data_IF_894250401233
#
_entry.id   IF_894250401233
#
_cell.length_a   1.000
_cell.length_b   1.000
_cell.length_c   1.000
_cell.angle_alpha   90.00
_cell.angle_beta   90.00
_cell.angle_gamma   90.00
#
_symmetry.space_group_name_H-M   'P 1'
#
loop_
_entity.id
_entity.type
_entity.pdbx_description
1 polymer ?
#
# COMPACT_ATOMS: atom_id res chain seq x y z
N UNK A 1 7.47 -19.39 -7.37
CA UNK A 1 7.65 -18.13 -6.96
C UNK A 1 8.56 -18.05 -5.65
N UNK A 2 8.81 -19.03 -4.92
CA UNK A 2 9.57 -18.93 -3.59
C UNK A 2 10.87 -18.74 -3.77
N UNK A 3 11.08 -19.69 -4.51
CA UNK A 3 12.72 -19.82 -5.18
C UNK A 3 12.85 -18.72 -6.15
N UNK A 4 12.23 -18.28 -6.64
CA UNK A 4 12.99 -16.71 -7.59
C UNK A 4 12.65 -15.80 -6.51
N UNK A 5 12.04 -15.39 -5.28
CA UNK A 5 12.39 -14.44 -4.64
C UNK A 5 13.50 -14.30 -3.45
N UNK A 6 13.59 -15.58 -3.30
CA UNK A 6 14.86 -16.27 -2.60
C UNK A 6 16.45 -16.60 -3.46
N UNK A 7 16.46 -15.80 -4.81
CA UNK A 7 17.50 -15.68 -5.27
C UNK A 7 18.31 -14.81 -5.00
N UNK A 8 19.46 -14.40 -5.56
CA UNK A 8 20.44 -13.21 -5.31
C UNK A 8 20.65 -13.09 -6.74
N UNK A 9 21.10 -11.71 -7.09
CA UNK A 9 21.75 -11.32 -7.90
C UNK A 9 19.90 -9.98 -8.70
N UNK A 10 20.59 -8.97 -9.75
CA UNK A 10 19.46 -8.32 -10.70
C UNK A 10 18.21 -9.43 -11.29
N UNK A 11 17.55 -9.34 -11.22
CA UNK A 11 16.11 -10.43 -11.37
C UNK A 11 14.50 -9.46 -11.48
N UNK A 12 13.92 -9.98 -12.29
CA UNK A 12 12.47 -9.59 -12.57
C UNK A 12 11.75 -11.00 -12.60
N UNK A 13 10.86 -10.93 -12.02
CA UNK A 13 9.79 -11.82 -11.78
C UNK A 13 8.81 -11.78 -12.69
N UNK A 14 8.15 -12.55 -13.51
CA UNK A 14 7.57 -12.30 -14.55
C UNK A 14 6.75 -14.16 -14.44
N UNK A 15 4.92 -13.79 -14.82
CA UNK A 15 4.32 -14.67 -14.82
C UNK A 15 3.36 -15.25 -15.87
N UNK A 16 3.91 -16.21 -16.06
CA UNK A 16 2.79 -16.99 -17.33
C UNK A 16 1.56 -17.48 -17.12
N UNK A 17 1.51 -17.37 -15.67
CA UNK A 17 0.08 -17.84 -15.44
C UNK A 17 -0.86 -17.20 -14.04
N UNK A 18 -2.13 -17.61 -14.24
CA UNK A 18 -3.20 -16.48 -13.19
C UNK A 18 -3.38 -17.93 -11.91
N UNK A 19 -3.58 -17.09 -11.07
CA UNK A 19 -3.85 -18.21 -9.76
C UNK A 19 -3.58 -17.52 -8.13
N UNK A 20 -3.58 -18.29 -7.23
CA UNK A 20 -3.42 -18.32 -6.27
C UNK A 20 -2.47 -18.76 -5.65
N UNK A 21 -1.14 -18.53 -4.90
CA UNK A 21 0.10 -18.88 -5.13
C UNK A 21 -0.16 -19.28 -3.18
N UNK A 22 -0.78 -20.03 -2.93
CA UNK A 22 -0.50 -21.08 -1.53
C UNK A 22 0.80 -21.20 -1.12
N UNK A 23 1.00 -20.05 0.28
CA UNK A 23 2.23 -19.89 0.57
C UNK A 23 2.27 -21.29 1.53
N UNK A 24 3.12 -22.22 2.00
CA UNK A 24 3.21 -23.27 3.16
C UNK A 24 4.01 -22.38 4.50
N UNK A 25 5.34 -21.34 3.75
CA UNK A 25 5.52 -20.57 5.20
C UNK A 25 5.52 -19.24 4.19
N UNK A 26 6.26 -18.32 5.34
CA UNK A 26 6.64 -16.84 4.82
C UNK A 26 7.42 -16.47 4.41
N UNK A 27 7.53 -15.44 3.08
CA UNK A 27 8.43 -15.56 1.94
C UNK A 27 9.15 -14.03 2.82
N UNK A 28 10.83 -14.16 2.39
CA UNK A 28 11.47 -12.82 2.86
C UNK A 28 12.66 -13.34 1.70
N UNK A 29 12.22 -11.65 1.33
CA UNK A 29 13.15 -11.31 0.22
C UNK A 29 14.53 -10.49 0.92
N UNK A 30 15.44 -11.20 0.89
CA UNK A 30 16.83 -11.00 1.19
C UNK A 30 18.09 -10.36 0.20
N UNK A 31 17.68 -10.40 -1.29
CA UNK A 31 18.70 -9.89 -2.23
C UNK A 31 17.94 -8.67 -2.31
N UNK A 32 18.83 -7.89 -3.09
CA UNK A 32 18.43 -6.12 -3.76
C UNK A 32 17.88 -6.64 -5.38
N UNK A 33 17.83 -5.67 -5.80
CA UNK A 33 17.86 -5.50 -7.02
C UNK A 33 16.59 -6.58 -7.63
N UNK A 34 15.44 -6.74 -6.94
CA UNK A 34 14.20 -7.21 -7.48
C UNK A 34 12.39 -6.48 -8.03
N UNK A 35 12.07 -6.93 -9.19
CA UNK A 35 11.35 -6.65 -9.41
C UNK A 35 10.33 -7.64 -9.64
N UNK A 36 9.08 -7.42 -9.48
CA UNK A 36 7.64 -8.34 -9.29
C UNK A 36 6.92 -8.02 -10.21
N UNK A 37 6.89 -8.72 -10.83
CA UNK A 37 6.10 -7.89 -12.41
C UNK A 37 4.51 -8.52 -12.42
N UNK A 38 3.77 -8.53 -11.57
CA UNK A 38 2.53 -8.90 -11.76
C UNK A 38 1.44 -8.51 -12.92
N UNK A 39 1.68 -7.96 -13.13
CA UNK A 39 0.94 -6.86 -14.54
C UNK A 39 1.51 -8.39 -15.80
N UNK A 40 2.35 -8.96 -15.69
CA UNK A 40 2.44 -9.94 -16.92
C UNK A 40 1.57 -11.03 -16.85
N UNK A 41 1.02 -11.59 -15.64
CA UNK A 41 0.07 -12.45 -15.20
C UNK A 41 -0.77 -12.57 -16.01
N UNK A 42 -1.47 -13.62 -17.05
CA UNK A 42 -2.33 -13.53 -17.75
C UNK A 42 -3.84 -13.50 -16.97
N UNK A 43 -5.37 -13.06 -17.40
CA UNK A 43 -5.95 -13.34 -16.76
C UNK A 43 -6.61 -12.64 -15.89
N UNK A 44 -7.01 -13.07 -15.03
CA UNK A 44 -6.97 -12.77 -13.68
C UNK A 44 -6.02 -12.42 -12.71
N UNK A 45 -4.24 -12.53 -13.03
CA UNK A 45 -3.78 -12.10 -12.53
C UNK A 45 -3.40 -13.06 -11.17
N UNK A 46 -2.40 -12.28 -10.03
CA UNK A 46 -2.08 -13.15 -9.39
C UNK A 46 -2.10 -12.63 -7.45
N UNK A 47 -2.99 -13.67 -6.87
CA UNK A 47 -2.69 -13.60 -5.26
C UNK A 47 -2.10 -14.59 -4.58
N UNK A 48 -0.96 -13.79 -3.59
CA UNK A 48 -0.15 -14.69 -2.78
C UNK A 48 -0.87 -14.59 -1.32
N UNK A 49 -1.13 -15.69 -0.86
CA UNK A 49 -2.01 -15.97 0.42
C UNK A 49 -1.15 -17.04 1.36
N UNK A 50 -1.94 -16.94 2.49
CA UNK A 50 -1.92 -17.71 3.54
C UNK A 50 -0.38 -17.37 4.38
N UNK A 51 0.00 -16.84 4.19
CA UNK A 51 1.50 -16.57 5.01
C UNK A 51 1.79 -14.48 4.56
N UNK A 52 2.77 -13.93 5.24
CA UNK A 52 3.27 -12.57 5.15
C UNK A 52 4.52 -12.73 3.86
N UNK A 53 4.38 -11.92 3.09
CA UNK A 53 5.51 -11.25 2.64
C UNK A 53 6.33 -10.51 2.97
N UNK A 54 8.03 -10.68 3.25
CA UNK A 54 8.40 -9.66 3.97
C UNK A 54 9.88 -9.43 2.65
N UNK A 55 9.40 -7.53 2.61
CA UNK A 55 10.84 -7.21 2.24
C UNK A 55 11.86 -6.98 3.16
N UNK A 56 12.82 -7.90 3.06
CA UNK A 56 14.26 -7.36 3.22
C UNK A 56 15.29 -6.77 2.83
N UNK A 57 15.07 -6.21 2.31
CA UNK A 57 16.22 -5.93 0.66
C UNK A 57 15.97 -4.35 0.14
N UNK A 58 17.10 -3.76 -0.65
CA UNK A 58 16.99 -2.41 -0.88
C UNK A 58 16.79 -2.84 -2.42
N UNK A 59 16.19 -1.80 -3.51
CA UNK A 59 15.91 -1.81 -4.59
C UNK A 59 14.99 -2.91 -5.16
N UNK A 60 13.91 -2.41 -4.39
CA UNK A 60 12.83 -3.64 -4.85
C UNK A 60 11.45 -2.74 -5.24
N UNK A 61 10.99 -3.35 -6.12
CA UNK A 61 9.69 -2.96 -7.27
C UNK A 61 8.42 -3.60 -7.09
N UNK A 62 7.55 -3.95 -6.54
CA UNK A 62 5.96 -5.01 -6.92
C UNK A 62 4.72 -3.96 -7.11
N UNK A 63 4.71 -4.83 -8.44
CA UNK A 63 3.54 -3.72 -9.06
C UNK A 63 2.64 -5.19 -9.46
N UNK A 64 1.20 -4.66 -9.24
CA UNK A 64 -0.11 -5.31 -9.68
C UNK A 64 -0.13 -6.73 -8.95
N UNK A 65 0.65 -7.29 -7.81
CA UNK A 65 0.41 -8.01 -6.73
C UNK A 65 -0.69 -8.00 -5.72
N UNK A 66 -1.64 -8.66 -5.49
CA UNK A 66 -2.41 -9.10 -4.17
C UNK A 66 -1.52 -10.26 -3.54
N UNK A 67 -1.70 -9.39 -2.01
CA UNK A 67 -1.40 -10.05 -0.63
C UNK A 67 -2.86 -10.11 -0.14
N UNK A 68 -2.97 -11.42 0.06
CA UNK A 68 -4.54 -11.45 0.89
C UNK A 68 -4.28 -12.95 1.67
N UNK A 69 -3.28 -12.75 2.84
CA UNK A 69 -3.24 -13.68 4.04
C UNK A 69 -3.79 -14.82 4.57
N UNK A 70 -5.19 -13.63 5.08
CA UNK A 70 -6.22 -14.84 5.68
C UNK A 70 -5.70 -15.63 7.21
N UNK A 71 -6.87 -15.77 7.31
CA UNK A 71 -6.95 -16.38 8.91
C UNK A 71 -6.45 -18.41 8.91
N UNK A 72 -6.63 -18.90 7.63
CA UNK A 72 -6.83 -20.37 7.75
C UNK A 72 -5.47 -20.79 8.42
N UNK A 73 -4.18 -20.36 8.44
CA UNK A 73 -3.17 -20.33 8.94
C UNK A 73 -2.85 -20.25 10.36
N UNK A 74 -3.68 -19.60 10.65
CA UNK A 74 -3.49 -19.10 11.73
C UNK A 74 -2.38 -18.25 12.42
N UNK A 75 -2.00 -17.67 11.66
CA UNK A 75 -0.25 -16.80 11.51
C UNK A 75 -0.83 -15.77 12.13
N UNK A 76 -0.38 -14.91 12.82
CA UNK A 76 -0.22 -13.60 13.58
C UNK A 76 0.77 -12.33 12.77
N UNK A 77 0.19 -12.00 11.49
CA UNK A 77 1.38 -10.99 10.96
C UNK A 77 0.67 -9.93 9.87
N UNK A 78 1.27 -9.07 9.17
CA UNK A 78 0.83 -8.25 8.56
C UNK A 78 0.93 -8.73 7.01
N UNK A 79 0.28 -8.83 6.01
CA UNK A 79 0.07 -9.36 4.78
C UNK A 79 1.32 -8.91 3.96
N UNK A 80 1.68 -7.76 4.17
CA UNK A 80 3.24 -7.81 3.58
C UNK A 80 4.13 -6.47 4.39
N UNK A 81 5.22 -6.49 4.40
CA UNK A 81 5.92 -5.26 5.56
C UNK A 81 7.89 -5.38 5.33
N UNK A 82 7.76 -4.45 5.69
CA UNK A 82 9.62 -4.39 5.36
C UNK A 82 10.13 -2.86 6.09
N UNK A 83 11.57 -3.37 6.75
CA UNK A 83 11.96 -2.00 7.34
C UNK A 83 13.57 -2.12 7.18
N UNK A 84 14.32 -0.56 7.73
CA UNK A 84 15.55 -0.79 7.70
C UNK A 84 16.28 -0.79 5.74
N UNK A 85 15.56 -0.47 4.87
CA UNK A 85 15.89 -0.74 3.75
C UNK A 85 15.98 0.45 2.95
N UNK A 86 16.50 0.45 1.27
CA UNK A 86 15.70 1.64 0.79
C UNK A 86 15.23 1.35 -0.67
N UNK A 87 15.21 2.51 -0.93
CA UNK A 87 14.70 1.71 -2.56
C UNK A 87 13.70 1.17 -3.04
N UNK A 88 12.62 1.44 -2.17
CA UNK A 88 11.56 0.47 -2.68
C UNK A 88 10.56 0.84 -2.80
N UNK A 89 9.18 0.26 -4.07
CA UNK A 89 8.05 0.82 -4.45
C UNK A 89 7.15 -0.54 -4.68
N UNK A 90 6.29 0.13 -4.27
CA UNK A 90 4.95 -1.21 -4.11
C UNK A 90 4.09 -0.06 -5.18
N UNK A 91 3.32 -0.60 -5.70
CA UNK A 91 2.43 0.33 -7.30
C UNK A 91 1.31 -1.12 -7.56
N UNK A 92 0.31 -0.27 -7.72
CA UNK A 92 -1.06 -0.70 -7.82
C UNK A 92 -1.10 -2.62 -7.68
N UNK A 93 -0.85 -2.40 -5.82
CA UNK A 93 -1.26 -3.99 -5.25
C UNK A 93 -1.92 -3.61 -4.26
N UNK A 94 -2.69 -4.76 -4.13
CA UNK A 94 -3.92 -5.16 -3.33
C UNK A 94 -3.70 -5.70 -1.77
N UNK A 95 -3.61 -5.23 -0.76
CA UNK A 95 -3.60 -5.95 0.24
C UNK A 95 -4.60 -6.30 1.49
N UNK A 96 -4.88 -7.43 1.91
CA UNK A 96 -5.91 -7.65 2.47
C UNK A 96 -6.15 -8.87 3.94
N UNK A 97 -7.08 -9.35 4.23
CA UNK A 97 -6.92 -10.20 5.25
C UNK A 97 -5.50 -10.57 6.53
N UNK A 98 -5.06 -9.32 6.52
CA UNK A 98 -3.70 -9.80 7.35
C UNK A 98 -4.42 -9.73 9.05
N UNK A 99 -3.67 -10.41 9.83
CA UNK A 99 -4.03 -10.67 10.82
C UNK A 99 -3.40 -9.83 12.00
N UNK A 100 -2.76 -8.73 11.81
CA UNK A 100 -2.40 -7.56 12.43
C UNK A 100 -2.25 -6.21 11.14
N UNK A 101 -1.70 -5.87 10.67
CA UNK A 101 -1.88 -4.89 9.61
C UNK A 101 -1.76 -5.49 8.65
N UNK A 102 -2.56 -4.49 7.28
CA UNK A 102 -2.34 -5.23 5.86
C UNK A 102 -0.54 -4.93 4.88
N UNK A 103 -0.43 -3.87 5.87
CA UNK A 103 0.63 -2.84 5.10
C UNK A 103 1.36 -2.14 6.06
N UNK A 104 2.82 -2.67 6.37
CA UNK A 104 3.59 -1.90 7.47
C UNK A 104 4.98 -1.33 6.70
N UNK A 105 5.37 -0.21 6.57
CA UNK A 105 6.50 0.14 6.00
C UNK A 105 6.48 1.50 6.16
N UNK A 106 7.62 1.29 7.32
CA UNK A 106 8.39 2.72 8.38
C UNK A 106 9.38 1.95 8.50
N UNK A 107 10.51 3.27 9.00
CA UNK A 107 11.70 3.10 8.74
C UNK A 107 12.48 2.53 7.80
N UNK A 108 11.89 2.92 6.47
CA UNK A 108 12.45 2.53 5.36
C UNK A 108 13.01 3.96 4.75
N UNK A 109 13.94 4.21 3.45
CA UNK A 109 14.16 5.66 3.22
C UNK A 109 13.77 5.55 1.37
N UNK A 110 13.53 6.54 0.67
CA UNK A 110 12.98 6.39 -0.33
C UNK A 110 12.25 5.29 -0.76
N UNK A 111 11.10 5.24 -0.05
CA UNK A 111 10.03 4.39 0.16
C UNK A 111 8.89 5.53 -0.99
N UNK A 112 8.44 4.36 -1.48
CA UNK A 112 7.34 4.65 -2.40
C UNK A 112 6.02 3.98 -2.48
N UNK A 113 4.48 4.07 -1.66
CA UNK A 113 3.56 3.04 -1.78
C UNK A 113 2.40 3.74 -2.69
N UNK A 114 1.66 3.54 -3.69
CA UNK A 114 1.23 4.51 -4.73
C UNK A 114 -0.05 3.43 -5.30
N UNK A 115 -1.29 4.09 -5.52
CA UNK A 115 -2.62 3.53 -6.50
C UNK A 115 -2.59 1.85 -5.22
N UNK A 116 -2.22 1.77 -4.41
CA UNK A 116 -2.86 0.44 -3.78
C UNK A 116 -4.26 0.52 -2.91
N UNK A 117 -4.37 -0.72 -3.19
CA UNK A 117 -5.80 -1.18 -2.17
C UNK A 117 -5.39 -1.84 -1.16
N UNK A 118 -5.30 -1.12 0.60
CA UNK A 118 -5.85 -2.12 1.34
C UNK A 118 -6.76 -1.76 1.94
N UNK A 119 -7.34 -2.93 2.20
CA UNK A 119 -8.73 -3.66 2.80
C UNK A 119 -9.20 -4.43 3.54
N UNK A 120 -10.34 -4.66 4.42
CA UNK A 120 -10.53 -5.76 4.52
C UNK A 120 -9.65 -6.52 6.63
N UNK A 121 -8.69 -6.08 6.71
CA UNK A 121 -8.05 -6.30 7.64
C UNK A 121 -8.55 -6.97 8.62
N UNK A 122 -8.46 -8.53 9.49
CA UNK A 122 -9.32 -9.18 10.26
C UNK A 122 -9.28 -9.14 11.80
N UNK A 123 -10.26 -8.37 12.28
CA UNK A 123 -10.65 -7.50 13.67
C UNK A 123 -10.14 -8.63 14.66
N UNK A 124 -11.68 -9.21 14.91
CA UNK A 124 -11.78 -10.67 16.00
C UNK A 124 -11.22 -12.16 15.98
N UNK A 125 -10.14 -12.10 15.16
CA UNK A 125 -9.62 -13.10 14.06
C UNK A 125 -8.25 -13.99 15.09
N UNK A 126 -7.39 -14.34 14.48
CA UNK A 126 -6.31 -14.91 15.50
C UNK A 126 -5.25 -14.63 16.12
N UNK A 127 -5.19 -12.92 16.50
CA UNK A 127 -4.14 -12.03 16.94
C UNK A 127 -3.91 -12.32 18.84
N UNK A 128 -2.92 -13.21 18.95
CA UNK A 128 -2.90 -13.82 20.56
C UNK A 128 -3.42 -12.31 21.27
N UNK A 129 -3.09 -11.05 21.27
CA UNK A 129 -3.33 -9.70 21.78
C UNK A 129 -4.82 -9.61 21.69
N UNK A 130 -5.56 -10.21 21.01
CA UNK A 130 -7.00 -10.22 20.81
C UNK A 130 -7.44 -9.17 19.87
N UNK A 131 -8.21 -8.55 19.57
CA UNK A 131 -9.11 -7.60 18.40
C UNK A 131 -8.28 -6.84 18.36
N UNK A 132 -7.72 -6.90 16.81
CA UNK A 132 -6.79 -6.14 15.77
C UNK A 132 -7.19 -5.61 14.69
N UNK A 133 -7.46 -6.04 13.57
CA UNK A 133 -8.05 -5.59 12.37
C UNK A 133 -7.17 -4.09 11.83
N UNK A 134 -5.61 -3.85 11.22
CA UNK A 134 -5.22 -2.81 11.00
C UNK A 134 -5.20 -2.39 9.76
N UNK A 135 -4.56 -1.32 9.33
CA UNK A 135 -4.58 -0.85 8.24
C UNK A 135 -3.02 -0.84 7.65
N UNK A 136 -2.29 0.01 8.28
CA UNK A 136 -0.94 -0.11 8.01
C UNK A 136 0.08 1.29 9.33
N UNK A 137 1.14 0.62 9.50
CA UNK A 137 2.01 1.50 10.14
C UNK A 137 3.26 2.17 8.91
N UNK A 138 2.93 3.73 8.61
CA UNK A 138 3.36 4.31 7.46
C UNK A 138 4.61 5.20 8.00
N UNK A 139 5.77 5.64 7.60
CA UNK A 139 6.37 6.58 8.46
C UNK A 139 7.70 6.26 7.21
N UNK A 140 9.01 6.96 7.66
CA UNK A 140 10.65 6.75 7.33
C UNK A 140 10.84 7.68 6.93
N UNK A 141 11.91 7.81 5.69
CA UNK A 141 12.98 8.78 5.27
C UNK A 141 12.00 9.59 3.73
N UNK A 142 12.34 10.03 3.47
CA UNK A 142 11.89 10.74 2.09
C UNK A 142 11.21 9.39 1.62
N UNK A 143 9.85 9.28 2.20
CA UNK A 143 8.95 7.93 1.83
C UNK A 143 7.47 8.85 1.65
N UNK A 144 7.21 8.81 0.88
CA UNK A 144 5.69 8.81 -0.24
C UNK A 144 5.02 7.96 -0.16
N UNK A 145 3.57 8.22 0.12
CA UNK A 145 2.37 7.48 0.21
C UNK A 145 0.98 8.69 -0.19
N UNK A 146 0.85 7.96 -1.36
CA UNK A 146 -0.14 8.45 -2.45
C UNK A 146 -0.92 8.04 -3.42
N UNK A 147 -2.02 8.24 -3.15
CA UNK A 147 -3.19 7.54 -4.16
C UNK A 147 -3.66 6.34 -3.77
N UNK A 148 -3.66 5.89 -2.79
CA UNK A 148 -4.11 4.75 -1.97
C UNK A 148 -5.32 4.67 -1.27
N UNK A 149 -5.93 3.59 -1.50
CA UNK A 149 -7.43 3.65 -0.22
C UNK A 149 -7.04 2.55 0.76
N UNK A 150 -7.51 3.32 2.01
CA UNK A 150 -7.87 2.42 3.58
C UNK A 150 -8.92 2.50 3.24
N UNK A 151 -9.38 1.32 3.77
CA UNK A 151 -11.03 0.82 3.68
C UNK A 151 -11.39 -0.54 4.92
N UNK A 152 -12.34 -0.15 5.58
CA UNK A 152 -12.73 -1.68 6.26
C UNK A 152 -11.88 -2.01 7.24
N UNK A 153 -10.97 -1.19 7.82
CA UNK A 153 -9.74 -1.07 8.91
C UNK A 153 -10.61 -0.84 9.95
N UNK A 154 -10.69 -1.44 11.34
CA UNK A 154 -10.62 -1.08 12.66
C UNK A 154 -9.90 0.19 13.41
N UNK A 155 -8.42 0.15 12.86
CA UNK A 155 -7.84 1.66 13.12
C UNK A 155 -6.38 1.02 12.47
N UNK A 156 -5.43 2.12 12.78
CA UNK A 156 -3.79 2.45 11.93
C UNK A 156 -4.71 2.79 10.16
N UNK A 157 -5.32 3.64 9.87
CA UNK A 157 -6.15 4.36 8.88
C UNK A 157 -5.18 5.68 8.11
N UNK A 158 -4.00 5.50 8.22
CA UNK A 158 -2.96 4.53 9.09
C UNK A 158 -2.53 4.92 9.98
N UNK A 159 -1.81 4.38 11.57
CA UNK A 159 -0.76 4.82 12.36
C UNK A 159 0.72 5.60 11.62
N UNK A 160 0.19 6.58 11.94
CA UNK A 160 1.74 7.82 11.57
C UNK A 160 3.26 7.09 12.26
N UNK A 161 4.08 6.40 11.61
CA UNK A 161 5.18 6.21 11.93
C UNK A 161 5.38 5.48 13.59
N UNK A 162 6.67 5.18 14.03
CA UNK A 162 6.73 4.14 15.24
C UNK A 162 8.00 4.72 16.02
N UNK A 163 7.88 5.55 16.91
CA UNK A 163 9.06 6.12 17.30
C UNK A 163 10.22 5.66 17.84
N UNK A 164 10.10 4.17 18.48
CA UNK A 164 11.03 2.77 19.51
C UNK A 164 11.47 2.29 18.17
N UNK A 165 11.57 1.78 17.09
CA UNK A 165 11.78 1.08 15.93
C UNK A 165 13.08 1.40 15.44
N UNK A 166 13.64 2.33 15.32
CA UNK A 166 14.68 3.22 14.64
C UNK A 166 16.33 3.17 15.05
N UNK A 167 16.23 2.87 16.35
CA UNK A 167 17.71 2.82 17.32
C UNK A 167 18.65 3.17 16.40
N UNK A 168 19.32 2.46 15.98
CA UNK A 168 20.46 3.28 15.42
C UNK A 168 20.24 3.62 14.02
N UNK A 169 18.99 3.44 13.30
CA UNK A 169 18.36 4.31 12.00
C UNK A 169 17.70 5.42 12.36
N UNK A 170 17.57 6.25 13.43
CA UNK A 170 17.07 7.21 13.44
C UNK A 170 17.68 8.64 12.40
N UNK A 171 19.23 8.55 12.18
CA UNK A 171 19.38 9.83 11.25
C UNK A 171 18.92 9.39 9.82
N UNK A 172 19.22 8.04 9.61
CA UNK A 172 19.35 7.00 8.03
C UNK A 172 18.16 6.80 7.53
N UNK A 173 16.85 6.83 8.45
CA UNK A 173 15.61 6.53 8.01
C UNK A 173 14.50 6.92 8.90
N UNK A 174 14.67 8.08 9.76
CA UNK A 174 13.35 8.87 9.84
C UNK A 174 13.77 10.19 9.56
N UNK A 175 12.68 10.69 8.81
CA UNK A 175 12.63 12.17 8.06
C UNK A 175 10.92 12.21 7.82
N UNK A 176 11.38 13.21 6.81
CA UNK A 176 10.42 13.87 5.97
C UNK A 176 9.41 12.66 4.93
N UNK A 177 7.88 12.80 5.40
CA UNK A 177 6.44 11.88 4.84
C UNK A 177 5.98 12.58 4.08
N UNK A 178 5.67 12.10 2.99
CA UNK A 178 4.56 12.62 2.01
C UNK A 178 3.15 11.82 1.86
N UNK A 179 2.03 12.07 3.03
CA UNK A 179 0.91 11.31 2.86
C UNK A 179 0.24 11.90 1.72
N UNK A 180 0.13 11.75 0.96
CA UNK A 180 -0.78 12.75 -0.26
C UNK A 180 -2.10 12.26 -0.87
N UNK A 181 -3.04 12.30 -1.53
CA UNK A 181 -4.11 12.02 -2.42
C UNK A 181 -4.70 10.21 -1.69
N UNK A 182 -4.34 10.17 -0.91
CA UNK A 182 -5.12 8.75 -0.15
C UNK A 182 -6.36 9.01 0.32
N UNK A 183 -7.32 8.05 -0.03
CA UNK A 183 -8.73 7.64 0.56
C UNK A 183 -8.70 7.15 1.76
N UNK A 184 -9.48 7.50 2.68
CA UNK A 184 -9.61 6.89 3.77
C UNK A 184 -11.26 6.83 3.85
N UNK A 185 -11.80 5.46 4.11
CA UNK A 185 -12.76 4.80 4.32
C UNK A 185 -13.79 4.21 5.33
N UNK A 186 -14.63 4.14 5.86
CA UNK A 186 -14.88 3.26 6.78
C UNK A 186 -13.87 2.63 8.06
N UNK A 187 -13.31 3.54 8.33
CA UNK A 187 -12.73 2.83 9.79
C UNK A 187 -13.64 2.92 11.02
N UNK A 188 -13.10 1.90 11.73
CA UNK A 188 -13.53 1.52 13.08
C UNK A 188 -13.42 2.71 13.96
N UNK A 189 -12.19 2.07 15.13
CA UNK A 189 -11.58 3.16 16.13
C UNK A 189 -11.11 4.52 15.86
N UNK A 190 -10.27 4.91 14.76
CA UNK A 190 -9.52 5.48 14.31
C UNK A 190 -9.09 5.77 13.17
N UNK A 191 -9.32 6.89 12.19
CA UNK A 191 -8.94 7.05 10.86
C UNK A 191 -7.05 6.81 10.71
N UNK A 192 -6.68 8.15 10.45
CA UNK A 192 -5.07 8.29 11.05
C UNK A 192 -4.93 8.77 12.48
N UNK A 193 -3.45 8.49 12.88
CA UNK A 193 -3.15 8.38 14.20
C UNK A 193 -2.01 8.25 14.59
N UNK A 194 -0.91 9.32 16.06
CA UNK A 194 0.28 8.61 16.27
C UNK A 194 1.15 9.97 15.32
N UNK A 195 2.43 9.90 15.32
CA UNK A 195 3.25 10.16 15.05
C UNK A 195 4.19 11.23 15.48
N UNK A 196 4.09 10.61 16.65
CA UNK A 196 5.02 10.82 17.98
C UNK A 196 6.50 11.22 17.21
N UNK A 197 7.01 12.75 17.33
CA UNK A 197 8.20 13.48 17.01
C UNK A 197 8.64 13.42 15.17
N UNK A 198 7.49 12.75 14.66
CA UNK A 198 7.43 12.49 13.13
C UNK A 198 7.19 14.05 12.11
N UNK A 199 7.69 13.75 11.18
CA UNK A 199 7.89 14.84 9.98
C UNK A 199 6.62 14.33 8.92
N UNK A 200 5.58 14.88 8.56
CA UNK A 200 3.89 14.59 7.46
C UNK A 200 3.78 16.12 6.50
N UNK A 201 4.01 15.60 5.71
CA UNK A 201 2.94 16.20 4.58
C UNK A 201 1.72 15.73 4.53
N UNK A 202 0.87 16.43 4.87
CA UNK A 202 -0.81 16.19 5.12
C UNK A 202 -1.67 16.38 3.90
N UNK A 203 -1.74 16.18 2.73
CA UNK A 203 -1.94 17.00 1.44
C UNK A 203 -3.22 16.41 0.06
N UNK A 204 -4.15 16.73 0.52
CA UNK A 204 -5.38 16.66 -0.70
C UNK A 204 -6.16 15.13 -0.40
N UNK A 205 -5.79 14.67 1.04
CA UNK A 205 -6.37 13.17 1.31
C UNK A 205 -7.65 13.35 1.24
N UNK A 206 -8.63 12.35 1.73
CA UNK A 206 -10.27 12.31 1.02
C UNK A 206 -10.64 11.21 2.87
N UNK A 207 -11.13 11.81 3.47
CA UNK A 207 -11.43 10.77 4.64
C UNK A 207 -13.26 10.77 4.24
N UNK A 208 -13.52 9.49 4.05
CA UNK A 208 -15.00 9.77 4.06
C UNK A 208 -15.89 8.46 5.74
N UNK A 209 -16.60 8.86 6.30
CA UNK A 209 -16.77 8.12 7.05
C UNK A 209 -17.91 7.07 6.68
N UNK A 210 -18.10 5.73 7.08
CA UNK A 210 -18.65 4.70 6.66
C UNK A 210 -19.97 3.81 8.05
N UNK A 211 -19.99 2.96 7.69
CA UNK A 211 -21.18 2.87 8.50
C UNK A 211 -20.57 1.98 9.62
N UNK A 212 -19.26 1.78 9.81
CA UNK A 212 -18.21 1.23 10.88
C UNK A 212 -17.70 2.70 11.36
N UNK A 213 -17.55 3.55 10.81
CA UNK A 213 -17.02 4.73 11.17
C UNK A 213 -17.24 5.77 12.92
N UNK A 214 -16.51 5.79 13.61
CA UNK A 214 -17.20 6.01 14.77
C UNK A 214 -17.09 7.69 14.39
N UNK A 215 -18.00 8.29 14.86
CA UNK A 215 -18.14 9.58 14.95
C UNK A 215 -16.70 10.41 15.52
N UNK A 216 -15.54 11.53 14.51
CA UNK A 216 -14.82 11.61 14.76
C UNK A 216 -14.52 13.10 14.36
N UNK A 217 -14.42 14.10 14.62
CA UNK A 217 -14.53 15.76 13.95
C UNK A 217 -12.80 16.13 13.56
N UNK A 218 -12.02 15.09 13.11
CA UNK A 218 -10.38 15.37 12.90
C UNK A 218 -9.59 14.02 11.52
N UNK A 219 -9.21 14.76 11.35
CA UNK A 219 -8.06 13.89 9.99
C UNK A 219 -7.38 12.92 10.91
N UNK A 220 -6.35 13.62 12.21
CA UNK A 220 -5.36 13.31 12.42
C UNK A 220 -5.43 13.24 13.97
N UNK A 221 -5.17 12.00 14.92
CA UNK A 221 -5.37 11.69 16.35
C UNK A 221 -3.85 12.07 16.55
N UNK A 222 -2.90 13.09 16.59
CA UNK A 222 -1.90 13.42 17.10
C UNK A 222 -1.34 13.01 18.25
N UNK A 223 -0.26 12.17 18.39
CA UNK A 223 0.23 11.96 19.53
C UNK A 223 1.58 12.54 19.94
N UNK A 224 1.95 13.10 21.20
CA UNK A 224 3.22 13.33 21.53
C UNK A 224 4.00 12.28 22.53
N UNK A 225 3.25 11.80 23.31
CA UNK A 225 3.79 10.46 24.11
C UNK A 225 3.13 9.52 23.27
N UNK A 226 4.46 8.80 23.42
CA UNK A 226 4.56 7.27 22.81
C UNK A 226 3.50 6.43 23.90
N UNK A 227 2.42 5.68 24.09
CA UNK A 227 1.66 4.81 24.81
C UNK A 227 2.82 3.68 25.65
N UNK A 228 3.08 2.99 24.80
CA UNK A 228 3.75 2.15 25.44
C UNK A 228 4.78 2.20 26.67
N UNK A 229 5.54 2.88 25.95
CA UNK A 229 6.68 3.32 26.95
C UNK A 229 6.62 4.64 27.90
N UNK A 230 5.50 5.28 27.51
CA UNK A 230 5.35 6.44 28.12
C UNK A 230 6.50 7.84 28.21
N UNK A 231 7.23 7.64 27.04
CA UNK A 231 8.32 8.49 26.73
C UNK A 231 7.45 9.52 25.72
N UNK A 232 7.91 11.05 25.57
CA UNK A 232 7.42 11.96 24.77
C UNK A 232 8.55 12.22 23.99
N UNK A 233 8.09 11.54 22.79
CA UNK A 233 8.86 12.24 21.60
C UNK A 233 8.33 13.78 20.84
N UNK A 234 7.43 14.54 21.43
CA UNK A 234 6.69 15.88 21.10
C UNK A 234 5.94 15.19 19.72
N UNK A 235 4.81 16.11 19.49
CA UNK A 235 3.82 16.08 18.74
C UNK A 235 4.28 16.20 17.19
N UNK A 236 3.79 15.46 16.16
CA UNK A 236 4.78 15.58 14.59
C UNK A 236 4.67 16.84 14.09
N UNK A 237 5.34 17.32 13.25
CA UNK A 237 5.45 18.34 12.78
C UNK A 237 4.70 18.10 11.18
N UNK A 238 3.63 18.97 10.94
CA UNK A 238 2.55 18.85 10.38
C UNK A 238 2.48 20.00 9.15
N UNK A 239 2.29 19.18 7.51
CA UNK A 239 2.43 20.53 6.69
C UNK A 239 0.75 20.18 6.16
N UNK A 240 0.08 20.70 6.10
CA UNK A 240 -1.55 20.62 6.04
C UNK A 240 -2.00 21.67 4.90
N UNK A 241 -2.49 20.92 3.59
CA UNK A 241 -3.36 21.45 3.10
C UNK A 241 -4.44 20.61 1.99
N UNK A 242 -5.68 21.36 1.67
CA UNK A 242 -6.65 20.78 0.85
C UNK A 242 -6.98 19.70 1.27
N UNK A 243 -7.14 18.37 2.64
CA UNK A 243 -7.90 17.87 2.91
C UNK A 243 -9.23 17.61 3.01
N UNK A 244 -10.03 16.73 2.96
CA UNK A 244 -11.57 17.11 2.90
C UNK A 244 -11.67 15.78 3.89
N UNK A 245 -12.84 16.38 4.54
CA UNK A 245 -13.73 15.13 5.54
C UNK A 245 -14.87 15.55 4.79
N UNK A 246 -15.92 14.40 4.51
CA UNK A 246 -17.39 14.58 3.95
C UNK A 246 -18.50 14.89 5.05
N UNK A 247 -17.95 14.70 6.22
CA UNK A 247 -18.67 15.03 7.30
C UNK A 247 -18.93 16.06 7.79
N UNK A 248 -18.04 17.09 7.87
CA UNK A 248 -17.08 18.50 8.54
C UNK A 248 -16.60 19.24 7.60
N UNK A 249 -17.60 20.08 7.35
CA UNK A 249 -17.06 21.38 6.10
C UNK A 249 -15.83 22.27 6.84
N UNK A 250 -16.37 22.57 8.15
CA UNK A 250 -15.49 23.56 8.90
C UNK A 250 -13.76 23.22 9.42
N UNK A 251 -13.57 21.49 9.18
CA UNK A 251 -12.35 21.16 9.00
C UNK A 251 -11.81 21.35 7.67
N UNK A 252 -12.66 20.68 6.96
CA UNK A 252 -12.29 20.81 5.25
C UNK A 252 -11.44 22.06 5.06
N UNK A 253 -12.42 23.46 5.25
CA UNK A 253 -12.19 24.50 5.13
C UNK A 253 -11.07 24.97 5.98
N UNK A 254 -10.63 24.97 7.00
CA UNK A 254 -9.31 24.60 8.07
C UNK A 254 -8.73 23.60 8.38
N UNK A 255 -7.82 22.80 8.06
CA UNK A 255 -7.12 21.62 8.12
C UNK A 255 -6.61 21.42 9.36
N UNK A 256 -6.17 22.78 9.77
CA UNK A 256 -5.69 23.41 11.18
C UNK A 256 -6.51 23.13 12.34
N UNK A 257 -7.99 22.77 12.16
CA UNK A 257 -8.97 22.52 13.14
C UNK A 257 -9.36 20.76 13.23
N UNK A 258 -8.41 20.30 12.08
CA UNK A 258 -8.77 18.47 11.72
C UNK A 258 -7.78 18.05 12.82
N UNK A 259 -7.23 18.54 13.17
CA UNK A 259 -5.97 17.84 14.14
C UNK A 259 -6.26 17.95 15.41
N UNK A 260 -6.62 16.06 16.41
CA UNK A 260 -6.79 16.30 17.80
C UNK A 260 -5.64 15.88 17.77
N UNK A 261 -5.20 16.55 19.48
CA UNK A 261 -3.95 16.69 19.88
C UNK A 261 -3.94 16.05 21.22
N UNK A 262 -4.08 14.82 21.03
CA UNK A 262 -4.40 13.44 21.94
C UNK A 262 -4.33 14.16 23.69
N UNK A 263 -2.95 14.43 23.88
CA UNK A 263 -2.19 14.25 25.14
C UNK A 263 -2.88 15.38 25.71
N UNK A 264 -3.51 16.34 25.05
CA UNK A 264 -3.89 17.49 26.00
C UNK A 264 -5.33 17.40 25.55
N UNK A 265 -6.24 16.36 24.88
CA UNK A 265 -7.77 16.28 24.30
C UNK A 265 -8.08 17.58 23.40
N UNK A 266 -7.64 18.30 23.06
CA UNK A 266 -8.27 19.88 22.17
C UNK A 266 -7.59 19.61 20.46
N UNK A 267 -8.71 20.16 19.67
CA UNK A 267 -8.30 20.51 18.28
C UNK A 267 -7.61 21.81 18.31
N UNK A 268 -6.82 22.93 19.73
CA UNK A 268 -6.48 23.60 19.39
C UNK A 268 -4.83 23.41 19.70
N UNK A 269 -3.74 23.76 18.63
CA UNK A 269 -2.55 23.45 18.65
C UNK A 269 -2.17 23.96 19.78
N UNK A 270 -1.51 22.65 20.81
CA UNK A 270 -0.57 23.38 21.99
C UNK A 270 0.94 24.21 21.90
N UNK A 271 0.93 23.84 20.73
CA UNK A 271 2.33 24.75 19.76
C UNK A 271 1.93 24.54 19.04
N UNK A 272 2.21 26.29 18.02
CA UNK A 272 1.60 26.66 16.81
C UNK A 272 2.54 26.42 15.62
N UNK A 273 3.91 26.00 16.60
CA UNK A 273 5.25 25.55 15.82
C UNK A 273 5.06 24.40 15.05
N UNK A 274 4.07 23.36 15.31
CA UNK A 274 3.63 22.08 15.01
C UNK A 274 3.20 22.51 13.08
N UNK A 275 2.42 23.03 13.31
CA UNK A 275 1.75 23.57 11.98
C UNK A 275 2.72 24.16 10.77
N UNK A 276 3.02 23.73 9.90
CA UNK A 276 3.83 24.03 9.12
C UNK A 276 3.46 24.95 7.88
N UNK A 277 3.93 26.49 7.57
CA UNK A 277 3.88 27.26 6.73
C UNK A 277 3.80 26.98 4.97
N UNK A 278 4.70 25.65 4.99
CA UNK A 278 5.54 25.36 3.72
C UNK A 278 5.63 24.11 3.91
N UNK A 279 5.45 23.11 2.69
CA UNK A 279 5.35 21.49 2.68
C UNK A 279 7.18 20.88 2.77
N UNK A 280 6.98 19.96 3.71
CA UNK A 280 8.08 19.16 4.23
C UNK A 280 8.86 18.85 2.27
N UNK A 281 9.99 19.11 2.29
CA UNK A 281 10.69 18.44 0.67
C UNK A 281 11.03 17.46 1.11
N UNK A 282 10.97 16.33 0.30
CA UNK A 282 11.41 15.02 0.18
C UNK A 282 12.54 15.34 -1.10
N UNK A 283 13.51 13.93 -0.95
CA UNK A 283 14.51 14.21 -1.66
C UNK A 283 14.85 12.56 -2.16
N UNK A 284 14.66 12.56 -3.50
CA UNK A 284 15.31 11.29 -4.35
C UNK A 284 16.60 10.64 -3.91
N UNK A 285 16.86 9.17 -4.60
CA UNK A 285 18.26 8.88 -4.38
C UNK A 285 19.38 9.74 -4.83
N UNK A 286 19.13 10.34 -5.65
CA UNK A 286 19.94 11.70 -6.26
C UNK A 286 20.60 12.81 -5.40
N UNK A 287 19.41 13.03 -4.66
CA UNK A 287 19.14 14.06 -3.86
C UNK A 287 19.00 15.60 -4.11
N UNK A 288 18.07 15.29 -5.53
CA UNK A 288 16.75 16.03 -6.17
C UNK A 288 15.74 16.04 -5.30
N UNK A 289 14.73 17.56 -5.54
CA UNK A 289 13.24 17.31 -4.86
C UNK A 289 12.24 16.69 -5.56
N UNK A 290 11.87 15.74 -4.89
CA UNK A 290 11.13 15.07 -5.67
C UNK A 290 9.01 15.12 -4.80
N UNK A 291 8.30 14.92 -5.77
CA UNK A 291 6.62 14.82 -5.29
C UNK A 291 6.06 14.09 -5.98
N UNK A 292 5.20 13.51 -5.31
CA UNK A 292 4.28 13.08 -6.38
C UNK A 292 3.00 14.09 -7.08
N UNK A 293 2.58 13.53 -8.07
CA UNK A 293 1.62 14.17 -8.97
C UNK A 293 0.34 14.71 -8.13
N UNK A 294 0.02 15.83 -8.03
CA UNK A 294 -0.90 15.92 -7.27
C UNK A 294 -2.45 16.39 -7.26
N UNK A 295 -3.38 15.75 -7.22
CA UNK A 295 -4.93 16.43 -7.69
C UNK A 295 -5.68 16.68 -6.35
N UNK A 296 -6.89 17.19 -6.68
CA UNK A 296 -7.29 17.28 -5.82
C UNK A 296 -7.60 16.48 -4.65
N UNK A 297 -8.52 15.85 -3.19
CA UNK A 297 -8.63 15.28 -3.03
C UNK A 297 -10.25 14.57 -3.23
N UNK A 298 -10.97 15.16 -3.66
CA UNK A 298 -12.50 14.58 -4.51
C UNK A 298 -12.01 14.32 -6.24
N UNK A 299 -10.91 14.75 -6.81
CA UNK A 299 -10.62 13.91 -8.14
C UNK A 299 -9.45 12.78 -8.01
N UNK A 300 -8.80 12.59 -6.77
CA UNK A 300 -8.08 11.30 -6.34
C UNK A 300 -8.69 10.47 -5.90
N UNK A 301 -9.75 10.64 -5.02
CA UNK A 301 -10.60 9.99 -4.67
C UNK A 301 -11.51 8.86 -6.21
N UNK A 302 -11.77 9.64 -6.85
CA UNK A 302 -12.40 9.14 -8.08
C UNK A 302 -11.19 8.31 -9.04
N UNK A 303 -10.07 8.98 -8.72
CA UNK A 303 -9.01 8.11 -9.77
C UNK A 303 -8.42 6.36 -8.85
N UNK A 304 -8.24 7.04 -7.60
CA UNK A 304 -8.42 5.67 -6.87
C UNK A 304 -9.26 4.50 -7.01
N UNK A 305 -10.66 5.01 -6.94
CA UNK A 305 -11.68 3.93 -7.42
C UNK A 305 -11.52 3.22 -8.60
N UNK A 306 -10.91 3.97 -9.54
CA UNK A 306 -10.83 3.46 -11.09
C UNK A 306 -9.29 2.45 -10.89
N UNK A 307 -8.61 3.12 -10.53
CA UNK A 307 -7.11 2.85 -11.00
C UNK A 307 -6.48 2.04 -9.45
N UNK A 308 -6.79 1.86 -8.56
CA UNK A 308 -6.15 1.63 -7.47
C UNK A 308 -6.35 -0.11 -7.63
N UNK A 309 -5.39 -1.16 -6.39
CA UNK A 309 -4.95 -2.02 -6.37
C UNK A 309 -4.57 -2.89 -7.62
N UNK A 310 -4.40 -3.88 -7.74
CA UNK A 310 -3.81 -5.25 -8.82
C UNK A 310 -5.70 -4.62 -10.33
N UNK A 311 -5.71 -3.36 -10.77
CA UNK A 311 -6.75 -3.03 -11.64
C UNK A 311 -7.01 -3.29 -13.00
N UNK A 312 -5.46 -3.83 -13.43
CA UNK A 312 -5.75 -4.43 -14.98
C UNK A 312 -6.72 -5.82 -15.44
N UNK A 313 -6.67 -6.52 -13.92
CA UNK A 313 -8.53 -7.06 -13.96
C UNK A 313 -8.43 -7.44 -12.08
N UNK A 314 -9.87 -6.54 -12.11
CA UNK A 314 -9.98 -6.16 -10.28
C UNK A 314 -10.55 -7.31 -10.28
N UNK A 315 -10.41 -7.68 -9.07
CA UNK A 315 -11.20 -9.13 -8.13
C UNK A 315 -12.29 -8.55 -7.63
N UNK A 316 -13.05 -9.01 -7.20
CA UNK A 316 -14.36 -8.77 -6.14
C UNK A 316 -13.94 -8.68 -4.90
N UNK A 317 -12.85 -8.56 -4.21
CA UNK A 317 -12.51 -7.99 -2.95
C UNK A 317 -12.29 -6.48 -2.78
N UNK A 318 -11.89 -6.11 -4.53
CA UNK A 318 -11.23 -4.58 -4.47
C UNK A 318 -12.41 -3.81 -5.10
N UNK A 319 -13.14 -4.58 -6.40
CA UNK A 319 -14.54 -3.96 -6.83
C UNK A 319 -15.11 -3.52 -5.10
N UNK A 320 -15.53 -4.39 -4.42
CA UNK A 320 -16.21 -4.51 -3.23
C UNK A 320 -15.94 -3.10 -2.60
N UNK A 321 -14.45 -2.99 -2.21
CA UNK A 321 -14.22 -1.67 -1.37
C UNK A 321 -14.62 -0.09 -1.99
N UNK A 322 -13.88 -0.29 -3.47
CA UNK A 322 -14.51 0.82 -4.36
C UNK A 322 -15.69 0.89 -4.33
N UNK A 323 -16.83 0.18 -4.49
CA UNK A 323 -17.92 0.14 -4.55
C UNK A 323 -18.37 1.08 -3.21
N UNK A 324 -18.45 0.08 -2.09
CA UNK A 324 -18.55 0.24 -0.41
C UNK A 324 -18.07 1.96 -0.28
N UNK A 325 -16.94 2.49 -0.56
CA UNK A 325 -16.66 3.77 -0.94
C UNK A 325 -17.23 4.62 -1.58
N UNK A 326 -17.45 4.25 -2.64
CA UNK A 326 -18.25 5.06 -3.60
C UNK A 326 -19.49 5.57 -2.76
N UNK A 327 -20.33 4.54 -2.78
CA UNK A 327 -21.75 4.69 -2.01
C UNK A 327 -21.49 5.09 -0.61
N UNK A 328 -20.62 4.71 0.16
CA UNK A 328 -21.22 5.47 1.33
C UNK A 328 -21.47 3.83 2.40
N UNK A 329 -21.52 3.08 2.14
CA UNK A 329 -22.03 1.15 2.22
C UNK A 329 -20.91 0.26 2.85
N UNK A 330 -21.52 -0.44 3.31
CA UNK A 330 -20.69 -1.83 3.75
C UNK A 330 -21.58 -2.77 2.80
N UNK A 331 -21.05 -3.29 2.14
CA UNK A 331 -21.82 -4.76 1.51
C UNK A 331 -21.73 -5.79 2.45
N UNK A 332 -20.80 -6.21 3.35
CA UNK A 332 -21.13 -6.95 4.53
C UNK A 332 -21.77 -6.89 6.33
N UNK A 333 -22.51 -6.65 6.40
CA UNK A 333 -23.06 -6.06 8.16
C UNK A 333 -22.91 -6.70 9.47
N UNK A 334 -22.13 -8.11 9.07
CA UNK A 334 -21.62 -9.20 9.70
C UNK A 334 -20.14 -9.64 9.21
N UNK A 335 -19.25 -9.90 10.30
CA UNK A 335 -17.85 -9.97 10.04
C UNK A 335 -17.29 -11.34 10.25
N UNK A 336 -18.20 -12.02 11.17
CA UNK A 336 -17.68 -13.20 11.03
C UNK A 336 -17.91 -13.70 12.66
N UNK A 337 -17.21 -13.28 13.70
CA UNK A 337 -17.09 -13.22 14.97
C UNK A 337 -17.33 -12.02 15.74
N UNK A 338 -18.23 -10.78 15.55
CA UNK A 338 -18.95 -10.13 16.28
C UNK A 338 -18.39 -8.33 15.72
N UNK A 339 -17.69 -8.65 14.50
CA UNK A 339 -17.05 -7.09 14.01
C UNK A 339 -18.47 -7.06 12.66
N UNK A 340 -18.55 -5.87 12.87
CA UNK A 340 -19.93 -5.14 12.01
C UNK A 340 -19.58 -4.32 10.77
N UNK A 341 -20.44 -4.35 9.90
CA UNK A 341 -20.79 -2.68 8.73
C UNK A 341 -19.44 -2.46 7.77
N UNK A 342 -18.80 -4.18 7.66
CA UNK A 342 -17.78 -3.84 6.73
C UNK A 342 -16.43 -4.26 7.33
N UNK A 343 -16.32 -3.81 8.72
CA UNK A 343 -14.89 -4.65 9.51
C UNK A 343 -15.12 -6.03 9.48
N UNK A 344 -14.28 -6.89 9.27
CA UNK A 344 -14.49 -8.20 9.45
C UNK A 344 -13.66 -9.37 10.19
N UNK A 345 -13.90 -10.50 10.63
CA UNK A 345 -12.93 -11.08 11.85
C UNK A 345 -12.04 -12.34 10.66
N UNK A 346 -13.37 -12.74 9.43
CA UNK A 346 -12.51 -13.72 8.93
C UNK A 346 -12.83 -13.44 7.11
N UNK A 347 -11.83 -13.96 6.41
CA UNK A 347 -12.15 -13.62 5.28
C UNK A 347 -13.12 -14.75 4.46
N UNK A 348 -13.92 -15.48 5.11
CA UNK A 348 -15.15 -16.63 4.95
C UNK A 348 -16.02 -15.97 4.83
N UNK A 349 -16.13 -14.87 5.70
CA UNK A 349 -17.42 -13.76 6.26
C UNK A 349 -17.72 -13.37 4.78
N UNK A 350 -16.85 -13.11 4.13
CA UNK A 350 -17.12 -11.92 2.91
C UNK A 350 -16.55 -13.42 1.38
N UNK A 351 -17.18 -14.60 2.09
CA UNK A 351 -16.69 -15.75 0.61
C UNK A 351 -15.55 -16.14 0.07
N UNK A 352 -13.93 -15.50 0.81
CA UNK A 352 -13.02 -16.39 0.53
C UNK A 352 -12.03 -15.45 -0.26
N UNK A 353 -11.10 -16.31 -0.65
CA UNK A 353 -10.88 -15.95 -1.87
C UNK A 353 -11.31 -16.10 -3.42
N UNK A 354 -11.47 -15.10 -4.48
CA UNK A 354 -12.14 -15.15 -5.51
C UNK A 354 -11.16 -16.14 -6.21
N UNK A 355 -11.57 -17.03 -7.19
CA UNK A 355 -10.76 -17.45 -8.33
C UNK A 355 -10.44 -16.35 -9.01
N UNK A 356 -9.21 -16.99 -9.38
CA UNK A 356 -7.86 -15.97 -10.02
C UNK A 356 -7.97 -17.03 -11.33
N UNK A 357 -7.97 -17.09 -12.86
CA UNK A 357 -8.23 -17.74 -13.94
C UNK A 357 -8.04 -17.11 -15.08
N UNK A 358 -7.30 -17.85 -16.24
CA UNK A 358 -6.94 -17.54 -17.23
C UNK A 358 -7.78 -18.46 -18.63
N UNK A 359 -8.53 -17.72 -19.32
CA UNK A 359 -8.77 -18.80 -20.03
C UNK A 359 -7.89 -19.17 -21.15
N UNK A 360 -8.28 -20.24 -22.73
CA UNK A 360 -6.62 -20.67 -22.99
C UNK A 360 -6.67 -19.37 -24.24
N UNK A 361 -6.83 -18.75 -24.52
CA UNK A 361 -6.87 -17.19 -25.15
C UNK A 361 -5.75 -16.67 -24.38
N UNK A 362 -5.77 -16.07 -23.54
CA UNK A 362 -4.80 -15.58 -22.71
C UNK A 362 -3.77 -16.12 -22.20
N UNK A 363 -3.81 -17.70 -21.79
CA UNK A 363 -2.63 -18.35 -22.01
C UNK A 363 -1.62 -18.25 -22.76
N UNK A 364 -2.27 -18.82 -24.12
CA UNK A 364 -1.90 -18.81 -25.68
C UNK A 364 -0.95 -17.47 -25.44
N UNK A 365 -1.83 -15.95 -25.57
CA UNK A 365 -1.04 -14.56 -25.35
C UNK A 365 0.03 -14.55 -24.50
N UNK A 366 0.13 -15.21 -22.84
CA UNK A 366 1.40 -15.49 -22.58
C UNK A 366 2.24 -16.05 -22.58
N UNK A 367 2.21 -16.76 -24.34
CA UNK A 367 3.16 -17.63 -24.20
C UNK A 367 4.48 -17.03 -24.72
N UNK A 368 5.62 -17.51 -24.02
CA UNK A 368 6.90 -16.97 -24.62
C UNK A 368 8.02 -18.24 -24.32
N UNK A 369 8.16 -18.75 -26.04
CA UNK A 369 8.81 -19.35 -26.43
C UNK A 369 10.39 -19.59 -26.18
N UNK A 370 10.70 -18.73 -25.82
CA UNK A 370 12.59 -18.80 -25.59
C UNK A 370 12.82 -18.34 -24.17
N UNK A 371 11.68 -17.99 -22.98
CA UNK A 371 11.67 -18.12 -22.22
C UNK A 371 12.49 -16.55 -21.27
N UNK A 372 12.82 -15.24 -21.92
CA UNK A 372 13.40 -14.27 -21.48
C UNK A 372 11.97 -13.52 -20.91
N UNK A 373 11.37 -13.48 -20.97
CA UNK A 373 10.33 -13.02 -19.78
C UNK A 373 9.38 -11.95 -20.93
N UNK A 374 9.51 -12.37 -22.30
CA UNK A 374 8.56 -11.19 -23.20
C UNK A 374 7.62 -12.32 -23.50
N UNK A 375 6.83 -12.31 -23.86
CA UNK A 375 5.44 -13.07 -24.73
C UNK A 375 5.52 -12.96 -26.60
N UNK A 376 5.45 -14.10 -27.63
CA UNK A 376 5.99 -13.98 -28.28
C UNK A 376 4.94 -13.28 -29.57
N UNK A 377 3.79 -12.75 -28.71
CA UNK A 377 3.16 -11.45 -29.58
C UNK A 377 3.64 -10.36 -29.56
N UNK A 378 4.43 -9.80 -28.26
CA UNK A 378 5.18 -8.41 -28.09
C UNK A 378 6.67 -8.42 -28.94
N UNK A 379 7.10 -9.44 -28.87
CA UNK A 379 8.16 -9.93 -29.66
C UNK A 379 7.74 -9.51 -31.45
N UNK A 380 6.83 -10.80 -31.71
CA UNK A 380 6.66 -10.29 -32.87
C UNK A 380 6.15 -9.02 -33.38
N UNK A 381 5.19 -8.21 -32.32
CA UNK A 381 4.74 -6.90 -32.90
C UNK A 381 6.02 -5.69 -32.46
N UNK A 382 6.90 -5.87 -32.13
CA UNK A 382 8.08 -4.94 -32.16
C UNK A 382 9.11 -5.20 -32.89
N UNK A 383 9.33 -6.56 -33.57
CA UNK A 383 10.36 -6.84 -34.46
C UNK A 383 11.16 -7.76 -34.02
N UNK A 384 11.24 -8.27 -32.48
CA UNK A 384 12.44 -9.12 -31.76
C UNK A 384 12.18 -10.55 -32.42
N UNK A 385 13.22 -11.33 -31.69
CA UNK A 385 13.11 -12.44 -32.02
C UNK A 385 12.51 -13.73 -31.30
N UNK A 386 11.83 -14.26 -30.97
CA UNK A 386 10.91 -14.89 -30.11
C UNK A 386 11.93 -16.42 -29.85
N UNK A 387 12.61 -16.70 -30.54
CA UNK A 387 13.85 -17.53 -30.15
C UNK A 387 15.19 -17.31 -29.91
N UNK A 388 15.53 -15.90 -29.30
CA UNK A 388 16.67 -15.40 -29.12
C UNK A 388 16.62 -14.77 -27.53
N UNK A 389 17.02 -15.84 -26.16
CA UNK A 389 16.43 -14.88 -24.98
C UNK A 389 17.23 -14.46 -24.56
N UNK A 390 18.12 -13.62 -25.53
CA UNK A 390 19.49 -12.52 -25.35
C UNK A 390 18.76 -11.06 -25.49
N UNK A 391 17.70 -11.28 -26.87
CA UNK A 391 17.08 -9.88 -26.95
C UNK A 391 16.46 -9.73 -25.81
N UNK A 392 15.81 -10.12 -24.40
CA UNK A 392 15.25 -9.40 -23.25
C UNK A 392 16.05 -8.74 -22.46
N UNK A 393 16.98 -8.84 -22.70
CA UNK A 393 18.19 -7.69 -22.07
C UNK A 393 18.70 -7.00 -22.65
N UNK A 394 18.69 -7.10 -24.10
CA UNK A 394 19.01 -5.67 -25.06
C UNK A 394 18.29 -4.51 -24.89
N UNK A 395 18.22 -3.46 -25.18
CA UNK A 395 17.50 -1.97 -25.03
C UNK A 395 17.81 -1.69 -26.61
N UNK A 396 17.05 -2.38 -26.95
CA UNK A 396 16.60 -2.08 -28.58
C UNK A 396 15.09 -1.03 -28.94
N UNK A 397 14.07 -1.32 -28.10
CA UNK A 397 13.10 -0.71 -28.07
C UNK A 397 13.29 0.57 -27.17
N UNK A 398 14.23 0.93 -26.47
CA UNK A 398 13.82 2.23 -25.97
C UNK A 398 15.08 2.98 -26.62
N UNK A 399 14.69 4.74 -27.13
CA UNK A 399 15.36 5.16 -27.61
C UNK A 399 16.80 5.20 -27.31
N UNK A 400 16.51 6.16 -26.21
CA UNK A 400 17.81 6.28 -25.18
C UNK A 400 18.79 5.36 -24.45
N UNK A 401 18.11 4.09 -25.02
CA UNK A 401 19.10 2.75 -24.17
C UNK A 401 19.15 2.93 -22.57
N UNK A 402 18.19 3.05 -21.93
CA UNK A 402 18.09 3.23 -20.53
C UNK A 402 17.57 1.99 -19.90
N UNK A 403 16.86 1.13 -20.69
CA UNK A 403 15.68 0.25 -20.50
C UNK A 403 15.30 -1.05 -21.38
N UNK A 404 15.99 -2.20 -20.42
CA UNK A 404 15.94 -3.44 -21.44
C UNK A 404 14.64 -3.49 -22.25
N UNK A 405 14.76 -4.55 -22.77
CA UNK A 405 13.22 -4.76 -24.01
C UNK A 405 11.94 -5.42 -22.85
N UNK A 406 12.78 -6.22 -22.10
CA UNK A 406 11.96 -6.45 -20.99
C UNK A 406 11.17 -5.29 -20.24
N UNK A 407 12.06 -4.64 -19.91
CA UNK A 407 11.12 -3.58 -18.71
C UNK A 407 10.39 -2.43 -19.71
N UNK A 408 10.85 -2.83 -21.17
CA UNK A 408 10.19 -1.89 -22.30
C UNK A 408 8.53 -2.36 -22.46
N UNK A 409 8.20 -3.71 -22.69
CA UNK A 409 7.20 -4.87 -22.00
C UNK A 409 6.16 -4.52 -21.33
N UNK A 410 7.21 -4.62 -19.76
CA UNK A 410 6.40 -4.26 -18.50
C UNK A 410 5.84 -2.74 -18.41
N UNK A 411 6.40 -1.95 -19.18
CA UNK A 411 5.53 -0.80 -19.51
C UNK A 411 4.52 -0.19 -20.53
N UNK A 412 4.69 -1.40 -21.46
CA UNK A 412 3.85 -0.76 -22.61
C UNK A 412 2.57 -2.20 -21.62
N UNK A 413 2.20 -3.13 -21.01
CA UNK A 413 0.91 -3.40 -20.58
C UNK A 413 0.57 -2.20 -19.28
N UNK A 414 0.91 -1.53 -19.32
CA UNK A 414 0.24 -0.45 -18.27
C UNK A 414 0.03 1.29 -18.79
N UNK A 415 0.70 1.27 -19.86
CA UNK A 415 1.03 1.81 -20.79
C UNK A 415 -1.05 2.75 -21.11
N UNK A 416 -1.44 3.25 -20.67
CA UNK A 416 -2.65 4.14 -21.03
C UNK A 416 -3.09 5.30 -20.15
#
# INVERSE_FOLDING_TARGET
>A
FRWACEQGGARIIVFNVSGIIRLETPIVVRAPYITIAGQTAPGDGICVADYPFTINASNVIIRFVRFRMGDEKKNEDDAIWGRYFENIVLDHCSMSWSTDECSSFYANKNFTMQWCILTESLCNSVHGKGSHGYGGIWGGKDASFHHNLLANHKSRNPRFDHPEIYDNYVETHRGNVDYRNNAVYNWGDNSTYGGEGAWFNMVNNYYKPGPASKDRKYFLDANGIYTSSKTDYGYPLLYLTGNVHTRYDDITSDNSRGIYWHDHQTNTPPDASKLLSSQLELKGPSGESVYATTHTAETAFEMILTYGGASLSRDSVDDRACKDAKEGKATFSDGGNGSKNGIIDTQTAVGGWPAYEADASELDRAKDSDSDGMPDWFEDKFGLDRSDPADGNAMTLDTYRRYTNLEMYLHYLVKD
#
